data_IF_985395556539
#
_entry.id   IF_985395556539
#
_cell.length_a   1.000
_cell.length_b   1.000
_cell.length_c   1.000
_cell.angle_alpha   90.00
_cell.angle_beta   90.00
_cell.angle_gamma   90.00
#
_symmetry.space_group_name_H-M   'P 1'
#
loop_
_entity.id
_entity.type
_entity.pdbx_description
1 polymer ?
#
# COMPACT_ATOMS: atom_id res chain seq x y z
N UNK A 1 17.57 -5.32 10.37
CA UNK A 1 16.32 -5.25 10.50
C UNK A 1 16.66 -3.71 10.43
N UNK A 2 16.29 -3.15 9.23
CA UNK A 2 16.32 -1.55 8.87
C UNK A 2 15.07 -0.76 9.78
N UNK A 3 15.55 0.32 10.29
CA UNK A 3 14.66 0.98 10.73
C UNK A 3 13.47 2.18 9.75
N UNK A 4 12.64 1.79 10.15
CA UNK A 4 11.52 2.27 9.28
C UNK A 4 11.29 3.83 9.92
N UNK A 5 12.10 4.82 10.27
CA UNK A 5 11.85 6.13 10.28
C UNK A 5 10.96 6.76 9.88
N UNK A 6 10.54 7.18 8.78
CA UNK A 6 9.31 7.88 7.79
C UNK A 6 7.90 7.16 8.70
N UNK A 7 7.85 5.94 8.95
CA UNK A 7 6.52 5.58 9.91
C UNK A 7 6.85 5.22 11.48
N UNK A 8 7.88 5.45 11.82
CA UNK A 8 7.94 5.58 13.27
C UNK A 8 8.29 6.85 13.93
N UNK A 9 8.37 7.87 13.04
CA UNK A 9 8.21 9.35 13.67
C UNK A 9 7.05 9.76 14.28
N UNK A 10 6.32 9.71 12.91
CA UNK A 10 4.41 10.05 13.59
C UNK A 10 4.03 9.04 14.26
N UNK A 11 4.36 8.16 14.32
CA UNK A 11 3.64 7.14 14.90
C UNK A 11 4.10 7.44 17.09
N UNK A 12 5.09 7.54 16.50
CA UNK A 12 5.55 8.22 18.47
C UNK A 12 4.78 9.04 18.99
N UNK A 13 4.36 10.41 18.16
CA UNK A 13 3.46 11.23 18.88
C UNK A 13 2.48 10.55 19.64
N UNK A 14 2.21 9.45 19.62
CA UNK A 14 1.01 8.59 20.05
C UNK A 14 1.29 7.59 21.21
N UNK A 15 2.48 7.54 21.10
CA UNK A 15 2.84 6.43 21.71
C UNK A 15 2.34 6.04 23.83
N UNK A 16 2.11 7.62 24.32
CA UNK A 16 1.28 7.59 25.60
C UNK A 16 0.09 7.93 25.63
N UNK A 17 -0.66 8.08 24.23
CA UNK A 17 -2.19 8.68 24.01
C UNK A 17 -2.92 7.48 24.02
N UNK A 18 -4.27 7.82 24.52
CA UNK A 18 -5.54 6.70 25.00
C UNK A 18 -5.92 6.49 23.29
N UNK A 19 -5.44 7.20 22.30
CA UNK A 19 -6.30 6.72 20.92
C UNK A 19 -5.66 5.56 20.71
N UNK A 20 -6.40 4.44 19.96
CA UNK A 20 -5.70 2.84 19.50
C UNK A 20 -4.65 3.18 18.20
N UNK A 21 -3.78 2.86 18.87
CA UNK A 21 -2.53 3.17 17.43
C UNK A 21 -3.39 1.82 16.48
N UNK A 22 -3.83 1.87 15.09
CA UNK A 22 -3.99 0.64 14.08
C UNK A 22 -2.85 0.44 12.59
N UNK A 23 -1.83 -0.36 12.89
CA UNK A 23 -1.17 -0.76 12.14
C UNK A 23 -1.83 -1.71 10.90
N UNK A 24 -2.32 -0.88 10.00
CA UNK A 24 -2.34 -1.46 8.58
C UNK A 24 -1.43 -1.70 7.57
N UNK A 25 -1.90 -2.89 6.46
CA UNK A 25 -1.11 -2.64 5.27
C UNK A 25 -1.13 -3.92 4.85
N UNK A 26 -0.56 -4.65 3.28
CA UNK A 26 -1.29 -5.46 2.73
C UNK A 26 -0.22 -6.46 3.09
N UNK A 27 -0.66 -8.20 3.10
CA UNK A 27 0.04 -9.06 3.88
C UNK A 27 1.78 -9.03 3.76
N UNK A 28 2.45 -9.37 4.68
CA UNK A 28 3.95 -9.55 4.30
C UNK A 28 5.09 -8.21 4.50
N UNK A 29 4.09 -6.58 4.45
CA UNK A 29 4.27 -5.63 4.17
C UNK A 29 5.50 -5.25 5.69
N UNK A 30 5.71 -5.40 6.45
CA UNK A 30 6.18 -5.27 7.82
C UNK A 30 5.79 -4.92 9.20
N UNK A 31 4.62 -5.02 8.88
CA UNK A 31 3.08 -4.58 10.17
C UNK A 31 4.14 -5.40 11.79
N UNK A 32 4.00 -6.27 11.42
CA UNK A 32 4.95 -7.13 12.78
C UNK A 32 6.28 -6.45 13.49
N UNK A 33 7.25 -6.00 12.34
CA UNK A 33 8.28 -5.59 12.42
C UNK A 33 8.21 -3.70 12.99
N UNK A 34 7.40 -3.29 12.48
CA UNK A 34 6.82 -1.89 13.14
C UNK A 34 6.44 -2.12 14.71
N UNK A 35 5.43 -3.13 14.76
CA UNK A 35 5.40 -3.21 16.41
C UNK A 35 6.66 -3.83 17.07
N UNK A 36 7.42 -4.41 16.36
CA UNK A 36 8.82 -4.75 17.34
C UNK A 36 9.68 -3.29 17.72
N UNK A 37 9.52 -2.80 16.54
CA UNK A 37 10.28 -1.15 16.40
C UNK A 37 9.78 -0.31 17.49
N UNK A 38 8.67 -0.34 17.69
CA UNK A 38 7.86 0.41 18.85
C UNK A 38 7.97 -0.22 20.30
N UNK A 39 8.19 -1.43 20.28
CA UNK A 39 8.50 -2.12 21.42
C UNK A 39 9.45 -1.78 22.16
N UNK A 40 10.55 -2.27 21.35
CA UNK A 40 12.51 -1.69 21.23
C UNK A 40 12.95 -0.11 22.19
N UNK A 41 11.74 0.69 21.22
CA UNK A 41 11.56 1.82 21.62
C UNK A 41 11.01 2.26 23.11
N UNK A 42 10.12 1.66 23.84
CA UNK A 42 9.15 2.05 24.97
C UNK A 42 10.20 1.29 25.39
N UNK A 43 10.80 -0.68 25.50
CA UNK A 43 11.27 -0.71 26.54
C UNK A 43 12.64 0.04 27.43
N UNK A 44 13.15 0.62 26.63
CA UNK A 44 14.05 1.67 26.91
C UNK A 44 13.26 2.73 28.65
N UNK A 45 12.19 2.49 28.20
CA UNK A 45 11.72 3.25 29.46
C UNK A 45 10.42 2.59 30.42
N UNK A 46 9.92 1.73 30.01
CA UNK A 46 9.20 0.66 30.34
C UNK A 46 9.35 -1.09 30.51
N UNK A 47 8.83 -1.35 31.72
CA UNK A 47 8.70 -2.75 31.23
C UNK A 47 7.77 -3.09 31.14
N UNK A 48 6.59 -2.50 31.34
CA UNK A 48 4.81 -2.40 31.63
C UNK A 48 4.04 -2.81 30.13
N UNK A 49 5.03 -4.08 29.24
CA UNK A 49 4.90 -4.16 27.88
C UNK A 49 3.86 -5.67 27.97
N UNK A 50 2.82 -5.64 27.15
CA UNK A 50 2.46 -7.30 26.97
C UNK A 50 2.08 -7.19 25.70
N UNK A 51 2.82 -8.30 24.64
CA UNK A 51 2.91 -8.44 23.37
C UNK A 51 2.08 -9.75 22.94
N UNK A 52 1.28 -9.97 22.05
CA UNK A 52 -0.22 -11.39 22.02
C UNK A 52 0.31 -11.70 20.06
N UNK A 53 1.02 -12.09 20.05
CA UNK A 53 0.64 -12.58 18.58
C UNK A 53 -0.46 -13.61 17.79
N UNK A 54 -1.91 -13.05 17.49
CA UNK A 54 -2.87 -13.94 17.06
C UNK A 54 -2.25 -14.89 16.37
N UNK A 55 -1.66 -14.88 15.61
CA UNK A 55 -1.02 -16.21 14.23
C UNK A 55 -0.48 -17.00 14.99
N UNK A 56 -0.05 -17.27 16.33
CA UNK A 56 0.51 -17.95 16.86
C UNK A 56 -1.08 -18.69 17.74
N UNK A 57 -1.49 -20.24 17.31
CA UNK A 57 -2.36 -20.64 17.38
C UNK A 57 -2.83 -21.00 18.79
N UNK A 58 -1.41 -21.39 19.56
CA UNK A 58 -2.00 -21.62 20.91
C UNK A 58 -2.09 -19.94 21.98
N UNK A 59 -1.67 -18.69 20.80
CA UNK A 59 -2.02 -17.37 21.60
C UNK A 59 -3.51 -17.65 21.72
N UNK A 60 -4.35 -17.98 20.29
CA UNK A 60 -5.64 -17.59 19.65
C UNK A 60 -6.39 -18.70 20.28
N UNK A 61 -5.64 -19.81 21.00
CA UNK A 61 -6.65 -21.03 21.77
C UNK A 61 -6.58 -20.02 23.28
N UNK A 62 -5.64 -19.79 23.90
CA UNK A 62 -5.64 -19.50 25.07
C UNK A 62 -7.02 -18.28 25.36
N UNK A 63 -6.37 -17.11 24.07
CA UNK A 63 -7.48 -16.18 24.00
C UNK A 63 -8.35 -16.37 22.88
N UNK A 64 -9.66 -16.87 23.05
CA UNK A 64 -10.35 -16.64 21.69
C UNK A 64 -11.06 -15.68 21.70
N UNK A 65 -11.82 -14.61 22.75
CA UNK A 65 -12.42 -13.72 23.14
C UNK A 65 -11.88 -12.52 23.72
N UNK A 66 -13.07 -11.38 23.39
CA UNK A 66 -13.22 -10.37 24.50
C UNK A 66 -12.62 -10.64 25.68
N UNK A 67 -13.47 -11.55 26.47
CA UNK A 67 -13.33 -12.02 27.87
C UNK A 67 -12.01 -12.24 28.36
N UNK A 68 -11.48 -13.26 27.83
CA UNK A 68 -10.29 -14.19 27.58
C UNK A 68 -9.02 -13.00 27.84
N UNK A 69 -9.27 -12.11 26.71
CA UNK A 69 -8.59 -11.17 26.68
C UNK A 69 -8.30 -10.32 27.73
N UNK A 70 -9.31 -9.53 28.10
CA UNK A 70 -9.35 -8.33 29.40
C UNK A 70 -8.66 -9.24 30.21
N UNK A 71 -8.86 -10.43 30.78
CA UNK A 71 -8.82 -11.34 31.88
C UNK A 71 -7.04 -11.67 31.94
N UNK A 72 -6.57 -11.99 30.63
CA UNK A 72 -5.01 -12.05 30.75
C UNK A 72 -3.99 -10.40 30.86
N UNK A 73 -4.31 -10.14 30.19
CA UNK A 73 -3.90 -8.14 30.17
C UNK A 73 -4.16 -8.04 31.94
N UNK A 74 -5.20 -7.64 32.31
CA UNK A 74 -5.47 -7.41 33.42
C UNK A 74 -4.51 -8.49 35.00
N UNK A 75 -4.16 -9.40 34.40
CA UNK A 75 -3.64 -10.58 35.26
C UNK A 75 -2.09 -10.40 35.10
N UNK A 76 -1.32 -9.52 34.28
CA UNK A 76 -0.21 -9.40 33.41
C UNK A 76 0.07 -8.16 33.54
N UNK A 77 -0.47 -6.86 33.78
CA UNK A 77 0.02 -5.27 33.69
C UNK A 77 0.33 -5.19 35.32
N UNK A 78 1.11 -4.25 35.00
CA UNK A 78 1.46 -3.34 36.07
C UNK A 78 0.72 -2.13 36.50
N UNK A 79 0.72 -1.22 37.41
CA UNK A 79 0.27 -0.41 37.87
C UNK A 79 0.11 0.93 36.97
N UNK A 80 1.53 0.97 36.60
CA UNK A 80 1.50 1.87 35.51
C UNK A 80 1.03 1.75 34.28
N UNK A 81 1.04 3.00 33.63
CA UNK A 81 0.82 2.62 32.01
C UNK A 81 1.36 1.50 31.33
N UNK A 82 0.28 0.63 31.03
CA UNK A 82 0.39 -0.53 30.35
C UNK A 82 0.44 -0.39 28.58
N UNK A 83 1.70 -0.88 28.32
CA UNK A 83 1.42 -0.78 26.99
C UNK A 83 1.20 -2.42 25.76
N UNK A 84 -0.45 -2.17 25.25
CA UNK A 84 -0.48 -3.39 25.26
C UNK A 84 -0.31 -3.60 23.37
N UNK A 85 -0.09 -4.66 22.81
CA UNK A 85 0.62 -5.14 21.12
C UNK A 85 -0.29 -6.01 20.82
N UNK A 86 -1.12 -5.94 19.89
CA UNK A 86 -1.97 -6.59 19.94
C UNK A 86 -1.99 -7.25 18.04
N UNK A 87 -0.80 -8.31 17.97
CA UNK A 87 -0.87 -8.86 16.21
C UNK A 87 -1.79 -9.48 15.79
N UNK A 88 -2.45 -9.06 14.38
CA UNK A 88 -3.66 -10.00 13.83
C UNK A 88 -4.90 -9.75 14.78
N UNK A 89 -5.02 -8.95 15.65
CA UNK A 89 -5.90 -8.85 16.13
C UNK A 89 -7.48 -9.22 15.86
N UNK A 90 -7.58 -8.90 14.70
CA UNK A 90 -9.19 -9.29 14.28
C UNK A 90 -9.16 -11.10 14.29
N UNK A 91 -8.52 -11.91 14.81
CA UNK A 91 -8.62 -13.49 15.02
C UNK A 91 -9.26 -13.71 16.12
N UNK A 92 -9.65 -12.86 16.90
CA UNK A 92 -10.10 -12.70 18.48
C UNK A 92 -11.74 -12.32 18.47
N UNK A 93 -12.40 -12.72 19.04
CA UNK A 93 -14.02 -12.36 18.70
C UNK A 93 -13.94 -11.73 19.89
N UNK A 94 -14.72 -10.55 19.42
CA UNK A 94 -15.15 -8.90 20.43
C UNK A 94 -13.70 -8.36 20.31
N UNK A 95 -13.13 -8.22 19.73
CA UNK A 95 -11.51 -7.53 19.77
C UNK A 95 -12.22 -6.20 20.24
N UNK A 96 -12.44 -5.49 19.44
CA UNK A 96 -13.35 -4.28 19.05
C UNK A 96 -13.73 -3.66 20.59
N UNK A 97 -14.34 -4.56 21.15
CA UNK A 97 -14.73 -4.14 22.71
C UNK A 97 -13.86 -4.31 23.47
N UNK A 98 -12.77 -4.87 23.33
CA UNK A 98 -11.77 -5.38 24.46
C UNK A 98 -10.61 -4.09 24.36
N UNK A 99 -10.56 -3.62 23.11
CA UNK A 99 -9.65 -2.61 22.72
C UNK A 99 -10.17 -1.10 23.45
N UNK A 100 -11.56 -1.07 23.70
CA UNK A 100 -12.62 0.07 23.77
C UNK A 100 -12.04 -0.30 25.49
N UNK A 101 -12.15 -1.14 26.09
CA UNK A 101 -12.18 -0.99 27.60
C UNK A 101 -10.61 -1.17 27.94
N UNK A 102 -9.71 -1.43 27.02
CA UNK A 102 -8.07 -1.47 27.74
C UNK A 102 -7.82 0.11 27.51
N UNK A 103 -8.17 0.67 26.50
CA UNK A 103 -7.90 2.31 26.85
C UNK A 103 -8.65 2.75 27.83
N UNK A 104 -9.78 2.71 28.18
CA UNK A 104 -10.29 3.26 29.89
C UNK A 104 -9.42 2.87 30.81
N UNK A 105 -9.06 1.59 30.50
CA UNK A 105 -8.33 1.18 31.87
C UNK A 105 -7.02 1.15 31.90
N UNK A 106 -6.29 2.48 31.53
CA UNK A 106 -5.00 3.37 31.29
C UNK A 106 -3.81 2.17 30.65
N UNK A 107 -4.26 1.79 29.41
CA UNK A 107 -3.46 1.00 28.46
C UNK A 107 -3.53 1.82 27.14
N UNK A 108 -2.12 1.92 26.69
CA UNK A 108 -2.12 2.27 25.68
C UNK A 108 -1.80 1.31 24.74
N UNK A 109 -2.55 0.96 23.72
CA UNK A 109 -2.96 -0.04 22.27
C UNK A 109 -2.80 0.26 21.28
N UNK A 110 -2.12 -1.01 20.76
CA UNK A 110 -1.28 -0.54 19.38
C UNK A 110 -1.82 -2.07 19.10
N UNK A 111 -2.56 -2.00 17.78
CA UNK A 111 -3.36 -3.37 16.99
C UNK A 111 -2.59 -3.44 15.41
N UNK A 112 -2.21 -4.45 14.89
CA UNK A 112 -2.32 -4.88 13.52
C UNK A 112 -2.94 -5.83 12.54
N UNK A 113 -3.44 -5.48 11.72
CA UNK A 113 -3.76 -6.35 10.57
C UNK A 113 -3.94 -5.80 8.95
N UNK A 114 -3.99 -7.37 8.15
CA UNK A 114 -3.64 -7.23 7.23
C UNK A 114 -4.65 -6.62 5.92
N UNK A 115 -5.70 -5.84 6.84
CA UNK A 115 -6.67 -5.76 5.86
C UNK A 115 -7.44 -4.32 6.06
N UNK A 116 -8.54 -3.54 5.60
CA UNK A 116 -9.02 -2.30 5.58
C UNK A 116 -10.29 -2.74 6.66
N UNK A 117 -10.39 -3.76 6.52
CA UNK A 117 -11.62 -4.18 7.69
C UNK A 117 -10.77 -4.03 9.29
N UNK A 118 -10.38 -3.55 9.57
CA UNK A 118 -9.59 -3.24 11.26
C UNK A 118 -10.18 -1.63 10.83
N UNK A 119 -10.29 -1.08 9.84
CA UNK A 119 -11.20 0.42 9.49
C UNK A 119 -12.59 0.25 8.75
N UNK A 120 -13.08 -0.80 8.76
CA UNK A 120 -15.15 -1.39 8.58
C UNK A 120 -15.85 -0.74 9.02
N UNK A 121 -16.61 -0.03 8.64
CA UNK A 121 -18.12 0.77 9.32
C UNK A 121 -18.53 0.14 10.46
N UNK A 122 -18.42 -1.24 10.59
CA UNK A 122 -18.65 -1.89 11.94
C UNK A 122 -17.78 -1.58 12.70
N UNK A 123 -16.11 -1.32 12.65
CA UNK A 123 -15.08 -1.31 13.66
C UNK A 123 -15.10 0.18 13.61
N UNK A 124 -15.40 1.73 12.76
CA UNK A 124 -15.22 3.05 13.21
C UNK A 124 -16.72 3.40 13.78
N UNK A 125 -17.46 2.43 14.05
CA UNK A 125 -19.00 2.88 14.27
C UNK A 125 -18.52 2.28 16.19
N UNK A 126 -17.61 1.50 16.09
CA UNK A 126 -17.19 0.99 17.99
C UNK A 126 -16.45 1.96 17.82
N UNK A 127 -15.52 2.20 17.58
CA UNK A 127 -14.24 3.42 17.80
C UNK A 127 -13.99 4.60 17.41
N UNK A 128 -15.11 5.12 16.63
CA UNK A 128 -15.51 6.22 16.13
C UNK A 128 -14.61 7.40 17.12
N UNK A 129 -13.39 7.96 16.38
CA UNK A 129 -12.44 9.18 16.83
C UNK A 129 -11.79 8.76 18.07
N UNK A 130 -11.82 7.69 18.22
CA UNK A 130 -10.94 6.48 19.42
C UNK A 130 -9.84 6.13 18.76
N UNK A 131 -9.41 6.24 17.43
CA UNK A 131 -8.13 5.30 17.07
C UNK A 131 -7.44 6.47 15.65
N UNK A 132 -6.41 6.17 15.51
CA UNK A 132 -5.35 6.77 14.53
C UNK A 132 -4.80 5.66 13.46
N UNK A 133 -5.07 5.61 12.26
CA UNK A 133 -4.41 4.41 11.75
C UNK A 133 -3.25 5.07 11.16
N UNK A 134 -2.11 3.76 10.98
CA UNK A 134 -0.65 3.89 10.19
C UNK A 134 -0.94 3.06 9.36
N UNK A 135 -0.67 3.41 8.10
CA UNK A 135 -1.02 2.50 6.72
C UNK A 135 0.87 1.92 6.29
N UNK A 136 1.10 0.81 6.29
CA UNK A 136 2.69 0.30 6.40
C UNK A 136 2.42 -0.08 5.17
N UNK A 137 3.71 0.15 3.79
CA UNK A 137 3.65 -0.43 2.71
C UNK A 137 4.65 -1.20 2.87
N UNK A 138 5.39 -1.96 1.62
CA UNK A 138 5.99 -2.87 1.06
C UNK A 138 7.47 -1.66 0.74
N UNK A 139 8.61 -2.35 0.74
CA UNK A 139 9.74 -1.04 1.04
C UNK A 139 9.50 -0.16 -0.63
N UNK A 140 9.65 0.63 -0.14
CA UNK A 140 10.47 1.68 -1.41
C UNK A 140 11.73 1.21 -2.02
N UNK A 141 12.36 1.66 -2.39
CA UNK A 141 14.01 1.81 -3.46
C UNK A 141 14.72 2.23 -1.99
N UNK A 142 14.90 3.12 -1.75
CA UNK A 142 15.32 3.37 -0.37
C UNK A 142 15.61 2.34 0.24
N UNK A 143 14.51 2.10 1.55
CA UNK A 143 14.24 0.83 1.85
C UNK A 143 14.90 -0.31 1.73
N UNK A 144 14.83 -0.75 0.45
CA UNK A 144 14.79 -2.45 -0.23
C UNK A 144 16.48 -2.26 -0.29
N UNK A 145 16.61 -1.17 -0.56
CA UNK A 145 18.22 -1.06 -1.13
C UNK A 145 19.67 -1.06 0.34
N UNK A 146 18.83 -0.33 1.18
CA UNK A 146 19.19 -0.27 2.68
C UNK A 146 19.24 -1.87 3.68
N UNK A 147 18.28 -2.12 3.33
CA UNK A 147 17.85 -3.89 3.92
C UNK A 147 18.67 -4.84 3.08
N UNK A 148 19.22 -4.72 1.98
CA UNK A 148 20.03 -5.51 1.06
C UNK A 148 21.16 -5.55 1.10
N UNK A 149 22.12 -4.30 1.44
CA UNK A 149 23.34 -3.82 2.45
C UNK A 149 23.22 -4.72 3.44
N UNK A 150 22.11 -4.63 4.42
CA UNK A 150 22.63 -5.80 5.63
C UNK A 150 22.65 -6.80 5.38
N UNK A 151 21.52 -7.62 4.38
CA UNK A 151 21.99 -8.54 3.42
C UNK A 151 23.02 -9.29 2.85
N UNK A 152 24.30 -8.08 3.09
CA UNK A 152 25.46 -8.25 1.70
C UNK A 152 25.04 -8.19 0.10
N UNK A 153 23.99 -8.14 -0.06
CA UNK A 153 22.97 -7.97 -1.49
C UNK A 153 23.37 -6.84 -1.97
N UNK A 154 23.34 -6.28 -3.21
CA UNK A 154 23.17 -4.99 -3.93
C UNK A 154 21.90 -5.10 -5.01
N UNK A 155 21.12 -4.58 -4.65
CA UNK A 155 19.96 -4.33 -5.27
C UNK A 155 19.30 -3.59 -6.47
N UNK A 156 19.59 -4.13 -7.55
CA UNK A 156 19.69 -3.15 -8.68
C UNK A 156 17.87 -2.35 -8.85
N UNK A 157 17.93 -1.13 -9.16
CA UNK A 157 16.69 -0.35 -9.80
C UNK A 157 16.05 -1.41 -10.78
N UNK A 158 16.31 -2.10 -11.69
CA UNK A 158 15.94 -2.84 -13.00
C UNK A 158 15.25 -3.60 -12.17
N UNK A 159 15.89 -4.60 -10.91
CA UNK A 159 15.28 -6.08 -10.15
C UNK A 159 14.29 -5.16 -9.35
N UNK A 160 14.33 -3.84 -8.94
CA UNK A 160 13.60 -3.19 -7.76
C UNK A 160 11.69 -2.89 -8.92
N UNK A 161 12.01 -2.35 -10.52
CA UNK A 161 10.94 -2.08 -10.98
C UNK A 161 10.39 -3.33 -11.46
N UNK A 162 11.36 -4.49 -11.73
CA UNK A 162 10.60 -5.60 -12.16
C UNK A 162 9.87 -6.62 -10.49
N UNK A 163 10.23 -6.53 -9.21
CA UNK A 163 10.03 -7.44 -8.74
C UNK A 163 9.63 -6.76 -7.43
N UNK A 164 9.76 -5.09 -7.34
CA UNK A 164 9.09 -4.20 -6.26
C UNK A 164 9.67 -4.93 -4.88
N UNK A 165 9.06 -4.16 -4.06
CA UNK A 165 9.40 -3.78 -2.28
C UNK A 165 9.35 -4.93 -1.47
N UNK A 166 8.87 -6.44 -1.87
CA UNK A 166 8.04 -6.79 -0.66
C UNK A 166 9.64 -7.59 0.33
N UNK A 167 9.43 -7.54 1.17
CA UNK A 167 11.01 -7.25 2.68
C UNK A 167 12.07 -8.56 2.19
N UNK A 168 10.73 -9.75 2.41
CA UNK A 168 11.08 -11.11 2.47
C UNK A 168 11.53 -11.87 1.62
N UNK A 169 11.31 -10.98 -0.06
CA UNK A 169 12.07 -11.85 -1.52
C UNK A 169 13.02 -11.54 -1.38
N UNK A 170 13.82 -10.84 -0.78
CA UNK A 170 15.63 -10.57 -1.52
C UNK A 170 16.39 -11.67 -0.43
N UNK A 171 15.51 -12.10 0.86
CA UNK A 171 16.44 -13.04 1.45
C UNK A 171 16.54 -14.19 0.74
N UNK A 172 15.79 -14.79 -0.43
CA UNK A 172 16.20 -15.69 -1.18
C UNK A 172 17.52 -15.35 -2.76
N UNK A 173 18.41 -16.47 -2.84
CA UNK A 173 19.36 -16.04 -3.37
C UNK A 173 19.47 -16.04 -4.61
N UNK A 174 17.97 -16.27 -5.76
CA UNK A 174 17.88 -16.73 -7.05
C UNK A 174 16.27 -15.79 -7.49
N UNK A 175 16.31 -16.12 -8.34
CA UNK A 175 15.27 -15.24 -8.86
C UNK A 175 14.18 -16.28 -8.89
N UNK A 176 14.22 -17.70 -9.25
CA UNK A 176 13.97 -18.70 -8.86
C UNK A 176 12.98 -18.74 -7.23
N UNK A 177 13.55 -18.62 -6.73
CA UNK A 177 13.08 -18.75 -4.98
C UNK A 177 12.14 -17.39 -4.74
N UNK A 178 12.52 -15.97 -5.55
CA UNK A 178 11.62 -15.05 -5.14
C UNK A 178 10.16 -15.11 -5.72
N UNK A 179 10.44 -15.67 -7.27
CA UNK A 179 9.37 -16.00 -7.65
C UNK A 179 8.24 -16.59 -7.31
N UNK A 180 8.91 -17.95 -6.74
CA UNK A 180 8.08 -18.87 -5.75
C UNK A 180 7.61 -18.30 -4.84
N UNK A 181 8.41 -17.54 -4.00
CA UNK A 181 8.13 -16.92 -2.95
C UNK A 181 6.82 -15.81 -2.97
N UNK A 182 6.63 -14.87 -4.24
CA UNK A 182 5.89 -13.74 -4.32
C UNK A 182 4.89 -14.71 -5.12
N UNK A 183 4.88 -15.94 -5.74
CA UNK A 183 3.36 -16.84 -6.42
C UNK A 183 2.79 -16.70 -5.19
N UNK A 184 3.61 -17.71 -4.24
CA UNK A 184 2.80 -18.02 -2.68
C UNK A 184 2.14 -16.88 -1.78
N UNK A 185 2.80 -16.04 -1.97
CA UNK A 185 2.16 -14.78 -0.99
C UNK A 185 1.02 -14.00 -1.61
N UNK A 186 0.66 -13.94 -3.09
CA UNK A 186 0.02 -13.57 -3.98
C UNK A 186 -1.51 -14.47 -3.45
N UNK A 187 -0.70 -15.91 -3.64
CA UNK A 187 -2.24 -16.81 -3.37
C UNK A 187 -2.98 -16.59 -2.29
N UNK A 188 -2.08 -16.54 -1.29
CA UNK A 188 -2.59 -16.47 0.41
C UNK A 188 -3.20 -14.86 0.19
N UNK A 189 -2.79 -13.83 -0.08
CA UNK A 189 -3.60 -12.52 -0.28
C UNK A 189 -4.96 -13.06 -0.99
N UNK A 190 -5.27 -13.55 -2.06
CA UNK A 190 -6.55 -13.79 -3.31
C UNK A 190 -7.14 -14.85 -2.27
N UNK A 191 -6.71 -15.73 -1.88
CA UNK A 191 -7.53 -17.09 -0.85
C UNK A 191 -7.83 -16.90 0.40
N UNK A 192 -7.18 -16.21 1.15
CA UNK A 192 -7.10 -16.18 2.45
C UNK A 192 -7.60 -14.52 3.23
N UNK A 193 -7.19 -13.60 2.21
CA UNK A 193 -7.83 -12.11 3.10
C UNK A 193 -8.76 -11.64 1.71
N UNK A 194 -9.02 -12.36 0.89
CA UNK A 194 -10.30 -11.80 -0.35
C UNK A 194 -11.51 -12.84 0.14
N UNK A 195 -11.20 -14.07 -0.49
CA UNK A 195 -12.07 -15.42 -1.17
C UNK A 195 -12.21 -15.67 0.27
N UNK A 196 -11.63 -16.15 1.29
CA UNK A 196 -12.68 -16.62 2.62
C UNK A 196 -13.10 -15.75 3.38
N UNK A 197 -12.33 -14.58 3.34
CA UNK A 197 -12.84 -13.29 4.32
C UNK A 197 -14.59 -13.07 3.70
N UNK A 198 -14.38 -12.80 1.92
CA UNK A 198 -15.61 -12.21 1.93
C UNK A 198 -16.64 -13.54 1.25
N UNK A 199 -16.45 -14.80 1.73
CA UNK A 199 -16.86 -15.59 1.52
C UNK A 199 -17.48 -16.08 -0.19
N UNK A 200 -16.32 -15.44 -1.30
CA UNK A 200 -17.02 -15.32 -2.68
C UNK A 200 -16.79 -17.50 -2.82
N UNK A 201 -18.02 -16.98 -3.56
CA UNK A 201 -18.48 -18.56 -3.93
C UNK A 201 -17.96 -18.86 -5.46
N UNK A 202 -18.15 -17.59 -6.33
CA UNK A 202 -17.49 -17.74 -7.59
C UNK A 202 -15.94 -17.64 -7.62
N UNK A 203 -15.45 -18.69 -7.18
CA UNK A 203 -13.87 -18.18 -7.03
C UNK A 203 -13.07 -18.11 -8.12
N UNK A 204 -13.36 -18.63 -9.59
CA UNK A 204 -12.80 -18.94 -10.86
C UNK A 204 -13.01 -17.37 -10.98
N UNK A 205 -14.61 -17.05 -11.18
CA UNK A 205 -15.11 -15.54 -11.56
C UNK A 205 -13.69 -14.52 -11.06
N UNK A 206 -13.69 -14.57 -9.59
CA UNK A 206 -12.91 -13.26 -8.70
C UNK A 206 -11.07 -13.71 -9.35
N UNK A 207 -10.67 -14.98 -9.23
CA UNK A 207 -9.57 -14.83 -9.70
C UNK A 207 -9.38 -14.55 -11.10
N UNK A 208 -10.10 -14.75 -12.12
CA UNK A 208 -10.12 -13.95 -13.80
C UNK A 208 -9.75 -12.69 -13.38
N UNK A 209 -10.56 -11.88 -12.60
CA UNK A 209 -11.29 -10.47 -12.97
C UNK A 209 -9.97 -10.08 -11.73
N UNK A 210 -9.97 -10.45 -10.44
CA UNK A 210 -8.01 -10.14 -9.99
C UNK A 210 -7.02 -10.04 -10.87
N UNK A 211 -6.88 -11.19 -11.68
CA UNK A 211 -5.79 -10.91 -12.97
C UNK A 211 -5.50 -9.83 -13.90
N UNK A 212 -6.95 -9.79 -14.13
CA UNK A 212 -7.22 -8.47 -15.21
C UNK A 212 -7.47 -7.41 -14.49
N UNK A 213 -6.88 -6.96 -13.40
CA UNK A 213 -7.02 -5.86 -12.65
C UNK A 213 -5.61 -5.79 -12.33
N UNK A 214 -4.82 -6.58 -12.06
CA UNK A 214 -3.29 -6.35 -12.01
C UNK A 214 -2.18 -6.06 -13.06
N UNK A 215 -2.73 -6.92 -14.12
CA UNK A 215 -2.42 -6.48 -15.52
C UNK A 215 -3.06 -5.33 -16.17
N UNK A 216 -3.93 -4.40 -15.53
CA UNK A 216 -4.39 -2.95 -15.57
C UNK A 216 -3.80 -2.06 -15.12
N UNK A 217 -2.78 -2.48 -14.48
CA UNK A 217 -1.61 -1.61 -13.63
C UNK A 217 -1.27 -0.31 -14.83
N UNK A 218 -1.33 1.07 -13.55
CA UNK A 218 -1.19 1.86 -14.57
C UNK A 218 -2.19 2.46 -15.29
N UNK A 219 -3.27 1.41 -15.80
CA UNK A 219 -4.40 2.30 -16.84
C UNK A 219 -5.44 2.53 -16.33
N UNK A 220 -6.68 3.12 -16.79
CA UNK A 220 -7.54 3.34 -17.15
C UNK A 220 -8.58 2.26 -16.61
N UNK A 221 -9.76 1.77 -15.75
CA UNK A 221 -10.05 0.68 -15.21
C UNK A 221 -11.56 1.27 -15.49
N UNK A 222 -12.52 0.98 -16.05
CA UNK A 222 -13.76 0.79 -16.04
C UNK A 222 -14.15 -0.05 -16.14
N UNK A 223 -15.64 0.06 -14.86
CA UNK A 223 -16.59 -1.78 -14.98
C UNK A 223 -17.16 -2.12 -15.53
N UNK A 224 -16.82 -1.09 -16.95
CA UNK A 224 -17.50 -1.74 -18.22
C UNK A 224 -16.70 -2.41 -18.78
N UNK A 225 -15.59 -2.27 -19.01
CA UNK A 225 -14.10 -2.65 -19.65
C UNK A 225 -14.24 -4.17 -18.87
N UNK A 226 -13.98 -4.09 -17.84
CA UNK A 226 -13.75 -5.18 -17.33
C UNK A 226 -14.80 -6.17 -17.26
N UNK A 227 -16.19 -5.65 -17.40
CA UNK A 227 -17.47 -7.09 -18.13
C UNK A 227 -17.44 -7.41 -19.58
N UNK A 228 -17.07 -6.56 -20.46
CA UNK A 228 -16.60 -6.37 -21.34
C UNK A 228 -15.70 -7.67 -21.78
N UNK A 229 -14.42 -7.92 -21.04
CA UNK A 229 -13.42 -8.98 -20.23
C UNK A 229 -14.01 -10.00 -20.53
N UNK A 230 -14.88 -9.98 -19.66
CA UNK A 230 -14.88 -11.35 -18.47
C UNK A 230 -15.74 -12.08 -19.48
N UNK A 231 -17.10 -11.31 -20.38
CA UNK A 231 -18.14 -11.97 -21.24
C UNK A 231 -16.87 -12.80 -22.18
N UNK A 232 -16.08 -11.86 -22.53
CA UNK A 232 -15.10 -12.38 -23.55
C UNK A 232 -14.84 -13.63 -23.39
N UNK A 233 -14.68 -13.61 -21.46
CA UNK A 233 -13.51 -14.94 -21.77
C UNK A 233 -14.14 -16.22 -20.84
N UNK A 234 -16.02 -15.82 -21.22
CA UNK A 234 -16.97 -16.92 -21.17
C UNK A 234 -17.04 -17.03 -19.70
N UNK A 235 -17.47 -16.23 -18.58
CA UNK A 235 -16.85 -15.73 -17.25
C UNK A 235 -18.17 -14.59 -17.22
N UNK A 236 -19.31 -14.48 -17.16
CA UNK A 236 -19.65 -13.09 -17.34
C UNK A 236 -20.14 -13.12 -16.00
N UNK A 237 -20.01 -11.02 -15.85
CA UNK A 237 -19.94 -10.96 -14.54
C UNK A 237 -20.66 -9.45 -14.39
N UNK A 238 -21.64 -9.23 -13.61
CA UNK A 238 -21.90 -7.52 -13.67
C UNK A 238 -21.28 -6.45 -13.06
N UNK A 239 -21.52 -5.57 -13.72
CA UNK A 239 -21.06 -4.05 -13.31
C UNK A 239 -20.94 -4.08 -11.46
N UNK A 240 -21.94 -4.32 -10.87
CA UNK A 240 -22.35 -4.38 -9.73
C UNK A 240 -21.13 -5.16 -8.83
N UNK A 241 -21.24 -6.80 -9.21
CA UNK A 241 -20.50 -7.69 -9.05
C UNK A 241 -18.47 -7.35 -9.21
N UNK A 242 -18.57 -6.90 -10.27
CA UNK A 242 -17.24 -6.58 -10.62
C UNK A 242 -16.57 -5.06 -10.06
N UNK A 243 -17.44 -4.01 -9.31
CA UNK A 243 -17.18 -3.42 -8.65
C UNK A 243 -16.93 -3.58 -7.30
N UNK A 244 -17.93 -4.59 -6.73
CA UNK A 244 -17.76 -4.89 -5.64
C UNK A 244 -16.47 -5.76 -5.27
N UNK A 245 -15.74 -6.55 -6.85
CA UNK A 245 -14.77 -7.20 -6.46
C UNK A 245 -13.36 -6.43 -6.48
N UNK A 246 -13.24 -5.10 -7.61
CA UNK A 246 -12.65 -4.40 -7.28
C UNK A 246 -12.44 -3.97 -5.82
N UNK A 247 -13.40 -3.67 -4.82
CA UNK A 247 -13.10 -2.51 -3.52
C UNK A 247 -12.93 -3.71 -2.90
N UNK A 248 -12.83 -5.04 -2.33
CA UNK A 248 -12.29 -6.47 -1.83
C UNK A 248 -10.74 -6.06 -2.09
N UNK A 249 -9.91 -6.46 -3.64
CA UNK A 249 -8.78 -5.48 -3.75
C UNK A 249 -8.32 -4.65 -2.81
N UNK A 250 -9.17 -3.34 -3.02
CA UNK A 250 -8.33 -2.31 -2.50
C UNK A 250 -8.86 -2.61 -0.47
N UNK A 251 -9.36 -3.02 -0.26
CA UNK A 251 -9.74 -3.15 1.31
C UNK A 251 -8.42 -4.61 1.76
N UNK A 252 -7.93 -5.44 0.84
CA UNK A 252 -7.04 -6.16 0.88
C UNK A 252 -5.46 -5.49 1.05
N UNK A 253 -5.59 -4.06 0.54
CA UNK A 253 -4.53 -3.12 0.29
C UNK A 253 -3.40 -4.18 -1.02
N UNK A 254 -4.33 -5.02 -1.78
CA UNK A 254 -3.77 -5.34 -2.86
C UNK A 254 -3.77 -4.14 -4.12
N UNK A 255 -4.48 -3.73 -4.30
CA UNK A 255 -4.51 -2.30 -5.51
C UNK A 255 -4.94 -1.03 -4.42
N UNK A 256 -4.09 0.59 -5.03
CA UNK A 256 -4.78 1.42 -4.81
C UNK A 256 -5.70 1.83 -5.84
N UNK A 257 -6.60 2.57 -6.02
CA UNK A 257 -7.46 3.31 -6.46
C UNK A 257 -7.40 4.94 -7.11
N UNK A 258 -6.93 5.78 -8.33
CA UNK A 258 -6.31 6.84 -7.86
C UNK A 258 -7.50 8.03 -8.99
N UNK A 259 -8.44 8.58 -8.37
CA UNK A 259 -9.58 9.78 -8.87
C UNK A 259 -9.01 10.60 -10.06
N UNK A 260 -9.66 10.86 -10.81
CA UNK A 260 -9.81 11.79 -12.06
C UNK A 260 -9.60 13.47 -10.79
N UNK A 261 -8.75 14.45 -10.98
CA UNK A 261 -8.69 15.31 -10.50
C UNK A 261 -9.78 16.49 -11.47
N UNK A 262 -10.56 17.31 -10.77
CA UNK A 262 -11.37 17.71 -10.96
C UNK A 262 -10.90 19.56 -10.52
N UNK A 263 -10.96 20.53 -11.20
CA UNK A 263 -11.31 21.61 -10.56
C UNK A 263 -12.42 22.58 -10.40
N UNK A 264 -13.49 21.39 -10.97
CA UNK A 264 -15.13 21.55 -10.89
C UNK A 264 -16.02 20.65 -10.28
N UNK A 265 -15.81 20.75 -8.74
CA UNK A 265 -15.90 19.50 -7.88
C UNK A 265 -17.23 18.28 -8.41
N UNK A 266 -17.88 18.77 -9.49
CA UNK A 266 -19.06 18.15 -10.02
C UNK A 266 -18.81 16.91 -10.82
N UNK A 267 -17.71 16.87 -11.41
CA UNK A 267 -16.78 15.78 -12.35
C UNK A 267 -15.92 14.42 -11.59
N UNK A 268 -16.04 15.41 -10.30
CA UNK A 268 -15.18 13.87 -9.53
C UNK A 268 -15.89 12.63 -9.12
N UNK A 269 -17.54 12.91 -9.76
CA UNK A 269 -18.41 11.47 -9.50
C UNK A 269 -18.19 10.86 -11.04
N UNK A 270 -17.47 10.99 -11.68
CA UNK A 270 -17.22 10.22 -12.62
C UNK A 270 -16.20 9.09 -12.83
N UNK A 271 -17.23 8.26 -12.88
CA UNK A 271 -15.95 6.33 -12.47
C UNK A 271 -15.22 6.63 -13.63
N UNK A 272 -14.00 7.10 -13.65
CA UNK A 272 -12.35 7.18 -14.26
C UNK A 272 -11.76 6.99 -12.87
N UNK A 273 -11.29 5.88 -12.99
CA UNK A 273 -9.88 4.90 -11.92
C UNK A 273 -8.84 4.86 -12.84
N UNK A 274 -7.97 5.52 -11.99
CA UNK A 274 -6.42 4.80 -12.64
C UNK A 274 -6.02 4.20 -11.43
N UNK A 275 -5.55 2.41 -11.61
CA UNK A 275 -5.00 1.59 -10.70
C UNK A 275 -3.70 1.13 -10.70
N UNK A 276 -3.46 1.21 -9.66
CA UNK A 276 -2.07 1.03 -9.04
C UNK A 276 -2.25 -0.40 -8.24
N UNK A 277 -0.83 -1.15 -8.62
CA UNK A 277 -0.58 -1.99 -7.68
C UNK A 277 0.07 -1.51 -6.86
N UNK A 278 -0.12 -2.11 -5.07
CA UNK A 278 0.33 -1.68 -3.81
C UNK A 278 1.61 -2.46 -4.12
N UNK A 279 2.15 -3.22 -4.73
CA UNK A 279 3.65 -3.92 -5.44
C UNK A 279 3.75 -4.41 -6.17
N UNK A 280 4.87 -4.28 -7.28
CA UNK A 280 4.45 -4.19 -9.04
C UNK A 280 4.71 -6.08 -9.23
N UNK A 281 5.13 -6.40 -8.03
CA UNK A 281 5.48 -7.85 -7.92
C UNK A 281 4.33 -8.53 -8.10
N UNK A 282 2.86 -7.93 -7.53
CA UNK A 282 1.54 -8.41 -7.92
C UNK A 282 1.31 -8.73 -9.34
N UNK A 283 1.84 -7.75 -10.33
CA UNK A 283 1.89 -7.46 -11.73
C UNK A 283 2.65 -8.67 -12.15
N UNK A 284 3.98 -8.54 -12.18
CA UNK A 284 4.66 -9.22 -12.51
C UNK A 284 5.59 -10.81 -12.60
N UNK A 285 4.47 -10.80 -11.46
CA UNK A 285 4.49 -12.77 -11.34
C UNK A 285 3.85 -13.18 -12.30
N UNK A 286 2.63 -12.74 -13.01
CA UNK A 286 1.45 -12.84 -13.85
C UNK A 286 2.38 -12.65 -15.25
N UNK A 287 3.35 -12.17 -15.34
CA UNK A 287 3.80 -12.29 -16.88
C UNK A 287 4.61 -13.50 -17.30
N UNK A 288 4.30 -13.90 -18.34
CA UNK A 288 4.76 -15.49 -19.03
C UNK A 288 6.41 -14.71 -19.79
N UNK A 289 7.69 -15.47 -19.96
CA UNK A 289 8.38 -15.32 -20.75
C UNK A 289 8.96 -13.99 -20.25
N UNK A 290 9.02 -13.47 -19.44
CA UNK A 290 9.99 -12.62 -18.44
C UNK A 290 9.41 -11.46 -19.44
N UNK A 291 8.88 -10.94 -20.19
CA UNK A 291 8.14 -9.71 -20.82
C UNK A 291 7.30 -8.59 -20.05
N UNK A 292 8.12 -8.46 -19.08
CA UNK A 292 7.66 -6.99 -17.73
C UNK A 292 7.41 -6.01 -18.66
N UNK A 293 5.76 -5.58 -18.07
CA UNK A 293 5.35 -4.09 -18.53
C UNK A 293 6.47 -3.18 -17.83
N UNK A 294 7.44 -3.05 -18.18
CA UNK A 294 8.14 -1.88 -17.65
C UNK A 294 7.85 -0.32 -17.28
N UNK A 295 7.36 0.18 -18.59
CA UNK A 295 6.63 1.43 -18.51
C UNK A 295 5.45 1.71 -17.20
N UNK A 296 4.44 0.61 -16.99
CA UNK A 296 3.52 0.73 -16.44
C UNK A 296 4.19 0.69 -14.77
N UNK A 297 4.84 -0.48 -14.87
CA UNK A 297 5.88 -1.16 -13.61
C UNK A 297 6.43 0.33 -12.89
N UNK A 298 7.01 1.06 -13.87
CA UNK A 298 8.02 1.91 -13.31
C UNK A 298 6.86 3.42 -13.12
N UNK A 299 6.01 3.36 -13.71
CA UNK A 299 4.38 4.29 -13.14
C UNK A 299 4.07 4.11 -11.95
N UNK A 300 3.91 3.02 -11.59
CA UNK A 300 3.09 2.26 -10.23
C UNK A 300 4.42 2.82 -8.93
N UNK A 301 5.98 2.48 -9.34
CA UNK A 301 7.07 2.99 -8.35
C UNK A 301 6.71 4.37 -8.33
N UNK A 302 6.72 4.94 -9.08
CA UNK A 302 6.57 7.00 -8.85
C UNK A 302 5.33 6.55 -7.91
N UNK A 303 4.23 6.05 -8.28
CA UNK A 303 3.14 6.64 -7.77
C UNK A 303 3.46 6.06 -5.93
N UNK A 304 4.08 4.90 -5.88
CA UNK A 304 4.36 4.31 -4.68
C UNK A 304 5.20 5.34 -3.71
N UNK A 305 6.45 5.76 -4.11
CA UNK A 305 7.36 6.95 -3.74
C UNK A 305 6.78 8.16 -3.47
N UNK A 306 6.01 8.52 -4.14
CA UNK A 306 5.16 9.56 -4.06
C UNK A 306 4.19 9.72 -3.46
N UNK A 307 3.59 8.44 -2.62
CA UNK A 307 2.84 7.98 -1.66
C UNK A 307 3.68 8.12 -0.29
N UNK A 308 4.81 7.18 -0.73
CA UNK A 308 5.56 7.43 0.76
C UNK A 308 6.41 8.76 1.05
N UNK A 309 6.10 9.91 0.14
CA UNK A 309 7.18 10.64 0.52
C UNK A 309 5.49 11.79 1.25
N UNK A 310 4.71 11.41 0.87
CA UNK A 310 3.27 12.11 1.63
C UNK A 310 2.56 12.97 0.75
N UNK A 311 2.65 12.50 -0.52
CA UNK A 311 1.55 13.08 -1.31
C UNK A 311 0.46 12.36 -1.29
N UNK A 312 -0.83 13.61 -1.57
CA UNK A 312 -2.12 13.19 -2.18
C UNK A 312 -1.79 12.89 -3.59
N UNK A 313 -2.21 12.17 -4.52
CA UNK A 313 -2.36 12.08 -6.03
C UNK A 313 -3.52 11.85 -6.42
N UNK A 314 -4.04 12.35 -7.24
CA UNK A 314 -4.81 12.60 -8.76
C UNK A 314 -4.79 12.19 -9.98
N UNK A 315 -5.08 11.95 -11.10
CA UNK A 315 -4.80 11.99 -12.53
C UNK A 315 -5.78 13.21 -12.92
N UNK A 316 -4.73 13.93 -14.02
CA UNK A 316 -5.75 15.32 -14.60
C UNK A 316 -6.02 14.07 -16.08
N UNK A 317 -7.09 14.72 -16.85
CA UNK A 317 -7.19 13.60 -17.63
C UNK A 317 -8.52 14.73 -18.77
N UNK A 318 -8.37 15.70 -19.62
CA UNK A 318 -9.27 16.70 -20.12
C UNK A 318 -9.83 16.13 -21.35
N UNK A 319 -9.74 14.63 -21.46
CA UNK A 319 -10.37 14.32 -23.04
C UNK A 319 -9.12 14.16 -24.27
N UNK A 320 -8.67 15.45 -24.06
CA UNK A 320 -7.28 15.75 -25.21
C UNK A 320 -5.99 15.42 -24.54
N UNK A 321 -5.51 15.52 -23.17
CA UNK A 321 -4.37 15.37 -22.90
C UNK A 321 -4.45 15.23 -21.47
N UNK A 322 -2.98 14.15 -20.99
CA UNK A 322 -3.82 13.37 -20.08
C UNK A 322 -2.25 13.31 -19.08
N UNK A 323 -2.37 14.05 -17.80
CA UNK A 323 -1.31 14.03 -17.08
C UNK A 323 -0.96 13.00 -15.52
N UNK A 324 0.07 12.15 -15.54
CA UNK A 324 -0.05 11.00 -14.55
C UNK A 324 -0.40 11.27 -13.27
N UNK A 325 -0.18 12.44 -12.49
CA UNK A 325 -0.12 12.57 -11.42
C UNK A 325 -0.45 14.38 -10.92
N UNK A 326 -1.18 14.35 -10.52
CA UNK A 326 -1.49 15.82 -9.92
C UNK A 326 -1.19 15.71 -8.48
N UNK A 327 0.23 15.96 -7.72
CA UNK A 327 0.66 15.68 -6.71
C UNK A 327 0.72 16.78 -5.78
N UNK A 328 -0.45 16.22 -4.66
CA UNK A 328 -0.16 17.19 -3.39
C UNK A 328 -0.16 17.68 -2.03
N UNK A 329 0.38 18.01 -1.66
CA UNK A 329 0.98 18.16 -0.46
C UNK A 329 1.37 19.54 0.54
N UNK A 330 0.46 19.68 1.38
CA UNK A 330 -0.18 21.01 2.36
C UNK A 330 -0.15 22.15 1.15
N UNK A 331 0.29 23.59 0.75
CA UNK A 331 0.47 24.18 -0.24
C UNK A 331 0.99 24.10 -1.28
N UNK A 332 1.44 22.79 -1.74
CA UNK A 332 2.10 22.57 -3.04
C UNK A 332 1.56 21.82 -3.91
N UNK A 333 1.73 22.05 -4.98
CA UNK A 333 0.96 21.37 -6.10
C UNK A 333 2.06 21.11 -6.93
N UNK A 334 2.13 19.65 -7.60
CA UNK A 334 2.85 19.26 -8.85
C UNK A 334 1.79 18.65 -10.12
N UNK A 335 2.45 19.39 -11.48
CA UNK A 335 2.23 18.45 -12.47
C UNK A 335 3.57 16.96 -12.83
N UNK A 336 3.07 15.50 -12.88
CA UNK A 336 4.00 15.12 -12.93
C UNK A 336 3.59 14.48 -14.12
N UNK A 337 4.86 14.05 -15.27
CA UNK A 337 4.43 13.19 -16.14
C UNK A 337 5.76 12.09 -15.90
N UNK A 338 5.34 10.75 -16.16
CA UNK A 338 6.14 9.48 -16.29
C UNK A 338 6.65 8.74 -17.42
N UNK A 339 7.97 8.56 -17.76
CA UNK A 339 7.90 7.74 -18.81
C UNK A 339 8.88 6.76 -18.53
N UNK A 340 8.93 5.76 -19.08
CA UNK A 340 10.74 5.17 -18.86
C UNK A 340 11.48 5.32 -19.66
N UNK A 341 11.40 6.13 -20.86
CA UNK A 341 12.26 7.07 -21.82
C UNK A 341 11.67 7.68 -22.59
N UNK A 342 12.24 9.24 -23.11
CA UNK A 342 11.89 10.09 -23.95
C UNK A 342 13.37 10.42 -25.02
N UNK A 343 14.47 9.45 -25.02
CA UNK A 343 15.10 10.14 -26.00
C UNK A 343 14.44 9.50 -27.17
N UNK A 344 13.61 9.14 -27.24
CA UNK A 344 12.90 9.31 -28.81
C UNK A 344 12.19 10.53 -29.07
N UNK A 345 11.97 11.51 -29.76
CA UNK A 345 11.30 12.54 -30.76
C UNK A 345 9.73 12.51 -30.11
N UNK A 346 9.41 11.76 -30.78
CA UNK A 346 7.93 11.39 -30.47
C UNK A 346 7.40 11.07 -28.63
N UNK A 347 8.22 10.66 -27.91
CA UNK A 347 8.09 10.34 -26.84
C UNK A 347 8.27 12.15 -25.84
N UNK A 348 9.47 12.31 -26.04
CA UNK A 348 9.76 13.54 -26.04
C UNK A 348 8.72 14.91 -26.14
N UNK A 349 7.93 14.48 -26.86
CA UNK A 349 6.88 15.62 -27.48
C UNK A 349 5.83 15.32 -26.77
N UNK A 350 5.61 14.14 -26.61
CA UNK A 350 4.48 13.60 -25.65
C UNK A 350 4.51 14.14 -24.57
N UNK A 351 5.44 13.83 -23.97
CA UNK A 351 5.54 14.15 -22.36
C UNK A 351 5.64 15.02 -21.72
N UNK A 352 6.36 16.05 -22.59
CA UNK A 352 6.85 17.22 -22.33
C UNK A 352 5.93 18.33 -22.88
N UNK A 353 5.00 18.19 -23.51
CA UNK A 353 3.96 18.77 -24.58
C UNK A 353 2.29 18.45 -24.03
N UNK A 354 2.62 17.44 -23.30
CA UNK A 354 1.12 17.40 -21.85
C UNK A 354 1.02 18.50 -21.21
N UNK A 355 1.67 18.94 -20.91
CA UNK A 355 2.05 20.44 -19.82
C UNK A 355 1.61 21.70 -20.76
N UNK A 356 1.57 22.02 -21.89
CA UNK A 356 1.13 22.70 -22.68
C UNK A 356 -0.14 23.95 -22.52
N UNK A 357 -1.18 23.48 -21.53
CA UNK A 357 -2.36 23.84 -21.40
C UNK A 357 -2.62 23.80 -19.77
N UNK A 358 -1.64 24.02 -19.36
CA UNK A 358 -1.71 24.43 -17.93
C UNK A 358 -1.13 25.40 -17.39
N UNK A 359 -2.01 25.48 -16.41
CA UNK A 359 -1.12 26.52 -15.57
C UNK A 359 0.09 26.54 -15.21
N UNK A 360 0.66 27.72 -15.07
CA UNK A 360 2.14 27.70 -14.95
C UNK A 360 2.28 27.96 -13.28
N UNK A 361 1.51 28.31 -12.68
CA UNK A 361 1.48 28.29 -11.43
C UNK A 361 1.85 27.38 -10.50
N UNK A 362 1.56 25.89 -11.42
CA UNK A 362 2.53 24.50 -10.73
C UNK A 362 2.97 24.81 -11.04
N UNK A 363 4.33 23.68 -10.73
CA UNK A 363 5.53 22.80 -11.29
C UNK A 363 5.53 21.96 -11.72
N UNK A 364 5.87 21.79 -12.79
CA UNK A 364 5.79 21.09 -13.99
C UNK A 364 6.94 19.60 -13.44
N UNK A 365 7.25 18.52 -14.04
CA UNK A 365 8.12 18.04 -13.58
C UNK A 365 7.94 16.45 -14.67
N UNK A 366 9.22 16.03 -15.10
CA UNK A 366 9.36 14.28 -15.99
C UNK A 366 10.18 13.74 -14.80
N UNK A 367 9.55 12.37 -15.15
CA UNK A 367 10.42 11.59 -14.39
C UNK A 367 10.67 10.28 -15.54
N UNK A 368 12.12 10.08 -15.77
CA UNK A 368 12.54 9.06 -16.74
C UNK A 368 13.23 8.63 -15.66
N UNK A 369 14.01 7.21 -17.07
CA UNK A 369 15.34 6.35 -16.58
C UNK A 369 16.29 6.68 -17.12
N UNK A 370 16.35 7.87 -18.18
CA UNK A 370 17.75 8.35 -18.90
C UNK A 370 18.39 8.57 -17.87
N UNK A 371 19.91 8.94 -18.62
CA UNK A 371 21.11 9.44 -18.04
C UNK A 371 21.31 10.91 -17.96
N UNK A 372 20.45 11.14 -19.40
CA UNK A 372 20.30 12.94 -19.52
C UNK A 372 19.23 13.78 -19.12
N UNK A 373 20.03 14.69 -18.69
CA UNK A 373 18.95 15.62 -18.08
C UNK A 373 18.23 16.35 -19.32
N UNK A 374 16.84 16.36 -19.23
CA UNK A 374 16.18 17.02 -20.27
C UNK A 374 15.42 18.55 -19.84
N UNK A 375 15.84 18.65 -18.61
CA UNK A 375 15.02 20.16 -18.01
C UNK A 375 15.07 21.33 -18.90
N UNK A 376 14.07 22.22 -18.87
CA UNK A 376 13.90 23.17 -19.74
C UNK A 376 13.61 24.40 -18.68
N UNK A 377 13.26 25.18 -19.16
CA UNK A 377 13.02 26.53 -18.18
C UNK A 377 11.28 26.99 -17.96
N UNK A 378 10.72 26.08 -18.14
CA UNK A 378 9.26 25.58 -17.62
C UNK A 378 9.12 23.83 -17.19
N UNK A 379 10.12 23.24 -17.19
CA UNK A 379 9.43 21.75 -17.03
C UNK A 379 10.92 21.31 -16.08
N UNK A 380 10.92 20.50 -15.24
CA UNK A 380 11.71 19.97 -14.53
C UNK A 380 11.77 18.48 -14.82
N UNK A 381 12.99 17.93 -14.88
CA UNK A 381 13.36 16.26 -15.59
C UNK A 381 14.35 15.96 -14.38
N UNK A 382 13.78 15.31 -13.43
CA UNK A 382 13.91 14.40 -12.52
C UNK A 382 14.13 12.79 -13.17
N UNK A 383 15.89 12.29 -12.99
CA UNK A 383 16.21 10.65 -12.90
C UNK A 383 15.89 10.04 -12.72
N UNK A 384 15.18 9.15 -12.65
CA UNK A 384 14.95 7.98 -11.55
C UNK A 384 15.79 7.59 -10.65
N UNK A 385 16.93 7.47 -10.78
CA UNK A 385 18.18 6.97 -9.83
C UNK A 385 17.89 7.84 -8.58
N UNK A 386 17.60 9.35 -9.08
CA UNK A 386 17.85 10.26 -8.08
C UNK A 386 16.36 10.61 -7.52
N UNK A 387 15.33 10.55 -8.12
CA UNK A 387 14.23 10.31 -7.37
C UNK A 387 13.80 9.42 -6.52
N UNK A 388 14.23 8.48 -6.54
CA UNK A 388 13.79 7.27 -5.44
C UNK A 388 14.82 7.09 -3.80
N UNK A 389 15.65 8.64 -4.11
CA UNK A 389 16.52 8.85 -2.80
C UNK A 389 15.65 9.91 -2.12
N UNK A 390 14.80 11.01 -2.82
CA UNK A 390 14.67 11.78 -2.52
C UNK A 390 13.54 11.62 -1.39
N UNK A 391 13.50 12.91 -0.77
CA UNK A 391 12.19 12.56 0.91
C UNK A 391 11.26 13.36 0.76
N UNK A 392 11.21 14.67 -0.66
CA UNK A 392 10.24 15.67 -1.18
C UNK A 392 10.73 16.17 -2.51
N UNK A 393 9.63 16.52 -3.47
CA UNK A 393 9.81 16.97 -4.74
C UNK A 393 10.61 18.58 -4.65
#
# INVERSE_FOLDING_TARGET
>A
MIKREKYMEPIREFYDGDLIKVITGIRRCGKSVILKQIIEEIKERSDNIIFLDFEDTAVLNAIPDEMALLDYIESHRGESLCYVFLDEVQRVEGWAGACRTLRIRNCSVFISGSNSKLLSREFTKELSGRYVPFRIRPFVYKELSEYGKELGKEISLTDYVIWGGFPKRIEFSGGSGQRIYLNELNETIILNDIINRYKIRKTEVFKRLANFVFLSNGRILSARSVEKYMKGAGLPCSVTTITKYIGYLEEAYAIATVKKYSAKSKRELEYYLKVYDEDVALNSIRVMNNRYDLTHNFENIVYNELIYMGYTLQVYNDGAHEIDFVANKGNKQYYIQVAYSVTEEKAYEREFGAFAKLDNSCQKIVITNDDIDYSTSTVRHIQFKDFVFMNEL
#
